data_IF_984208159475
#
_entry.id   IF_984208159475
#
_cell.length_a   1.000
_cell.length_b   1.000
_cell.length_c   1.000
_cell.angle_alpha   90.00
_cell.angle_beta   90.00
_cell.angle_gamma   90.00
#
_symmetry.space_group_name_H-M   'P 1'
#
loop_
_entity.id
_entity.type
_entity.pdbx_description
1 polymer ?
#
# COMPACT_ATOMS: atom_id res chain seq x y z
N UNK A 1 -17.78 -24.75 -29.60
CA UNK A 1 -17.64 -24.24 -28.45
C UNK A 1 -16.57 -23.71 -28.71
N UNK A 2 -16.18 -22.34 -28.12
CA UNK A 2 -14.73 -21.75 -27.95
C UNK A 2 -14.42 -21.87 -26.55
N UNK A 3 -13.40 -22.70 -26.44
CA UNK A 3 -13.03 -22.50 -24.66
C UNK A 3 -12.21 -21.25 -24.34
N UNK A 4 -13.39 -21.24 -22.82
CA UNK A 4 -12.69 -19.99 -22.60
C UNK A 4 -11.41 -20.38 -21.37
N UNK A 5 -10.07 -19.55 -22.23
CA UNK A 5 -8.83 -19.87 -21.26
C UNK A 5 -8.68 -19.56 -19.98
N UNK A 6 -8.37 -20.90 -19.02
CA UNK A 6 -8.35 -21.05 -17.98
C UNK A 6 -7.29 -19.73 -17.02
N UNK A 7 -8.16 -18.69 -16.22
CA UNK A 7 -7.38 -17.92 -15.87
C UNK A 7 -6.11 -18.54 -15.46
N UNK A 8 -5.16 -17.65 -15.74
CA UNK A 8 -3.71 -17.81 -15.35
C UNK A 8 -3.44 -16.96 -13.99
N UNK A 9 -3.14 -17.04 -12.92
CA UNK A 9 -2.91 -17.15 -11.65
C UNK A 9 -1.51 -16.58 -11.26
N UNK A 10 -0.52 -16.49 -12.23
CA UNK A 10 1.04 -15.99 -11.77
C UNK A 10 1.03 -14.85 -11.86
N UNK A 11 1.64 -14.06 -10.99
CA UNK A 11 2.09 -12.76 -10.32
C UNK A 11 0.48 -12.36 -9.59
N UNK A 12 -0.17 -12.85 -9.82
CA UNK A 12 -1.91 -12.37 -8.95
C UNK A 12 -1.25 -12.33 -7.48
N UNK A 13 -1.63 -11.63 -6.97
CA UNK A 13 -1.10 -11.57 -5.20
C UNK A 13 -2.51 -12.56 -4.56
N UNK A 14 -1.59 -13.30 -3.37
CA UNK A 14 -2.75 -14.67 -3.45
C UNK A 14 -4.05 -14.30 -2.53
N UNK A 15 -4.04 -12.64 -1.76
CA UNK A 15 -5.18 -12.35 -1.69
C UNK A 15 -6.78 -12.26 -2.48
N UNK A 16 -5.71 -12.47 -3.67
CA UNK A 16 -6.91 -12.20 -4.85
C UNK A 16 -7.14 -14.03 -5.91
N UNK A 17 -6.37 -14.54 -5.32
CA UNK A 17 -6.36 -15.84 -6.15
C UNK A 17 -7.29 -16.52 -6.01
N UNK A 18 -8.95 -16.90 -7.06
CA UNK A 18 -10.42 -17.40 -7.16
C UNK A 18 -11.17 -16.22 -6.48
N UNK A 19 -10.74 -14.80 -6.67
CA UNK A 19 -11.76 -13.88 -6.75
C UNK A 19 -11.81 -12.95 -7.72
N UNK A 20 -11.39 -13.45 -9.01
CA UNK A 20 -11.14 -12.35 -9.89
C UNK A 20 -12.29 -12.97 -10.92
N UNK A 21 -13.00 -12.31 -11.97
CA UNK A 21 -13.51 -12.98 -12.83
C UNK A 21 -12.66 -12.91 -14.07
N UNK A 22 -11.53 -12.09 -14.35
CA UNK A 22 -10.59 -12.10 -15.21
C UNK A 22 -9.09 -11.35 -14.55
N UNK A 23 -8.24 -11.62 -15.53
CA UNK A 23 -6.84 -11.27 -15.14
C UNK A 23 -5.97 -10.73 -16.83
N UNK A 24 -6.46 -9.53 -17.15
CA UNK A 24 -5.91 -8.67 -18.45
C UNK A 24 -4.21 -8.57 -18.15
N UNK A 25 -3.45 -8.82 -18.97
CA UNK A 25 -2.16 -8.76 -18.56
C UNK A 25 -1.58 -8.13 -19.96
N UNK A 26 -2.10 -7.89 -20.76
CA UNK A 26 -1.92 -7.10 -22.71
C UNK A 26 -3.18 -6.68 -22.69
N UNK A 27 -2.87 -5.19 -23.84
CA UNK A 27 -4.16 -4.52 -24.37
C UNK A 27 -5.12 -5.41 -25.04
N UNK A 28 -4.46 -6.83 -25.62
CA UNK A 28 -5.27 -7.14 -26.34
C UNK A 28 -6.24 -8.34 -25.17
N UNK A 29 -5.88 -8.64 -24.53
CA UNK A 29 -6.96 -8.97 -22.71
C UNK A 29 -8.21 -7.93 -22.49
N UNK A 30 -7.86 -7.34 -22.42
CA UNK A 30 -8.57 -5.77 -22.30
C UNK A 30 -9.79 -5.97 -23.39
N UNK A 31 -9.27 -6.23 -24.65
CA UNK A 31 -10.46 -5.59 -25.46
C UNK A 31 -11.10 -6.96 -26.00
N UNK A 32 -10.57 -8.24 -25.39
CA UNK A 32 -10.97 -9.35 -25.74
C UNK A 32 -12.21 -10.03 -24.31
N UNK A 33 -12.40 -8.92 -23.61
CA UNK A 33 -12.88 -8.91 -22.49
C UNK A 33 -14.26 -9.78 -22.92
N UNK A 34 -15.02 -9.20 -23.62
CA UNK A 34 -16.51 -9.52 -24.06
C UNK A 34 -16.31 -10.80 -24.67
N UNK A 35 -15.19 -11.57 -25.21
CA UNK A 35 -15.18 -13.06 -26.00
C UNK A 35 -15.18 -13.68 -24.66
N UNK A 36 -14.10 -13.28 -23.55
CA UNK A 36 -14.30 -14.40 -22.57
C UNK A 36 -15.54 -14.95 -22.07
N UNK A 37 -16.25 -13.71 -21.36
CA UNK A 37 -17.69 -13.77 -21.06
C UNK A 37 -18.87 -14.00 -21.73
N UNK A 38 -18.21 -14.35 -23.16
CA UNK A 38 -19.11 -15.02 -24.23
C UNK A 38 -20.38 -13.74 -24.47
N UNK A 39 -20.70 -12.96 -23.84
CA UNK A 39 -21.39 -11.99 -24.25
C UNK A 39 -21.00 -10.77 -23.88
N UNK A 40 -21.19 -9.11 -24.40
CA UNK A 40 -21.20 -7.81 -23.60
C UNK A 40 -21.91 -7.42 -22.90
N UNK A 41 -23.41 -8.09 -22.99
CA UNK A 41 -24.35 -8.26 -22.02
C UNK A 41 -23.89 -8.40 -20.39
N UNK A 42 -22.73 -10.03 -20.01
CA UNK A 42 -23.19 -10.29 -19.15
C UNK A 42 -22.56 -9.05 -18.23
N UNK A 43 -23.32 -9.30 -16.83
CA UNK A 43 -22.81 -8.65 -15.84
C UNK A 43 -22.10 -9.73 -14.58
N UNK A 44 -20.29 -9.71 -14.90
CA UNK A 44 -19.97 -10.46 -14.03
C UNK A 44 -19.90 -10.04 -12.51
N UNK A 45 -19.76 -10.57 -11.13
CA UNK A 45 -19.95 -10.68 -10.06
C UNK A 45 -18.72 -10.21 -9.44
N UNK A 46 -17.40 -10.83 -9.55
CA UNK A 46 -16.24 -10.88 -9.53
C UNK A 46 -15.89 -9.74 -10.46
N UNK A 47 -14.34 -8.92 -9.87
CA UNK A 47 -13.76 -7.98 -10.20
C UNK A 47 -12.97 -8.44 -11.80
N UNK A 48 -12.26 -7.64 -12.42
CA UNK A 48 -11.58 -7.95 -13.51
C UNK A 48 -9.94 -6.98 -12.81
N UNK A 49 -9.04 -8.15 -13.14
CA UNK A 49 -7.49 -7.59 -12.76
C UNK A 49 -7.11 -6.91 -13.72
N UNK A 50 -6.25 -5.89 -13.67
CA UNK A 50 -6.03 -5.28 -14.94
C UNK A 50 -4.45 -5.35 -14.79
N UNK A 51 -3.10 -6.04 -15.07
CA UNK A 51 -1.85 -5.92 -14.76
C UNK A 51 -0.94 -5.47 -15.65
N UNK A 52 -0.78 -4.55 -15.39
CA UNK A 52 0.52 -3.56 -16.54
C UNK A 52 1.63 -3.72 -15.73
N UNK A 53 2.86 -4.59 -17.25
CA UNK A 53 4.27 -5.05 -16.83
C UNK A 53 5.19 -3.62 -16.82
N UNK A 54 5.70 -3.44 -15.33
CA UNK A 54 6.33 -1.97 -14.97
C UNK A 54 5.62 -1.29 -14.31
N UNK A 55 4.42 -1.08 -14.08
CA UNK A 55 3.33 -0.45 -13.38
C UNK A 55 3.50 -0.59 -11.68
N UNK A 56 3.03 0.24 -11.00
CA UNK A 56 3.08 0.50 -9.52
C UNK A 56 2.31 -0.44 -8.60
N UNK A 57 1.00 -0.86 -9.74
CA UNK A 57 0.35 -2.15 -9.13
C UNK A 57 -0.88 -2.61 -9.95
N UNK A 58 -1.19 -3.47 -9.59
CA UNK A 58 -2.51 -3.70 -10.33
C UNK A 58 -4.06 -2.94 -10.05
N UNK A 59 -4.45 -3.06 -11.64
CA UNK A 59 -5.66 -1.90 -11.24
C UNK A 59 -6.79 -2.73 -11.15
N UNK A 60 -8.34 -2.91 -10.51
CA UNK A 60 -9.13 -3.52 -9.72
C UNK A 60 -10.11 -2.88 -10.51
N UNK A 61 -11.11 -3.61 -11.47
CA UNK A 61 -12.31 -2.60 -11.94
C UNK A 61 -13.71 -3.78 -10.98
N UNK A 62 -14.23 -3.17 -10.80
CA UNK A 62 -15.21 -3.54 -10.27
C UNK A 62 -16.83 -3.88 -11.31
N UNK A 63 -16.98 -5.07 -11.43
CA UNK A 63 -18.31 -4.63 -11.91
C UNK A 63 -19.61 -5.13 -10.92
N UNK A 64 -19.13 -6.26 -10.30
CA UNK A 64 -20.54 -6.26 -8.79
C UNK A 64 -21.51 -6.90 -9.22
N UNK A 65 -22.00 -7.63 -10.59
CA UNK A 65 -23.01 -7.44 -11.16
C UNK A 65 -24.24 -6.61 -11.57
N UNK A 66 -23.48 -5.50 -11.60
CA UNK A 66 -24.19 -4.04 -12.15
C UNK A 66 -23.68 -3.66 -13.54
N UNK A 67 -22.37 -3.15 -13.95
CA UNK A 67 -21.34 -2.71 -14.83
C UNK A 67 -21.51 -4.25 -15.85
N UNK A 68 -21.99 -4.14 -17.15
CA UNK A 68 -21.62 -5.40 -18.48
C UNK A 68 -20.26 -5.05 -18.83
N UNK A 69 -20.42 -6.62 -19.76
CA UNK A 69 -18.45 -6.60 -19.89
C UNK A 69 -18.01 -5.62 -20.70
N UNK A 70 -19.09 -5.21 -21.33
CA UNK A 70 -19.01 -3.74 -22.13
C UNK A 70 -18.28 -2.78 -21.81
N UNK A 71 -19.06 -2.35 -20.83
CA UNK A 71 -18.47 -0.97 -19.26
C UNK A 71 -17.34 -1.79 -18.95
N UNK A 72 -16.66 -2.75 -18.63
CA UNK A 72 -15.76 -3.36 -18.00
C UNK A 72 -14.61 -3.28 -18.96
N UNK A 73 -14.75 -3.62 -20.07
CA UNK A 73 -13.61 -3.04 -21.35
C UNK A 73 -13.31 -2.06 -21.36
N UNK A 74 -14.20 -1.02 -21.86
CA UNK A 74 -13.82 0.50 -22.32
C UNK A 74 -12.99 0.58 -20.31
N UNK A 75 -13.85 0.14 -19.77
CA UNK A 75 -12.75 0.92 -18.42
C UNK A 75 -11.94 0.27 -18.13
N UNK A 76 -11.42 -1.22 -18.79
CA UNK A 76 -9.96 -1.78 -18.74
C UNK A 76 -8.95 -1.22 -19.97
N UNK A 77 -9.23 -0.97 -21.20
CA UNK A 77 -8.70 -0.27 -21.90
C UNK A 77 -8.44 1.47 -21.57
N UNK A 78 -8.87 1.68 -21.03
CA UNK A 78 -8.73 3.28 -20.32
C UNK A 78 -7.95 3.28 -19.30
N UNK A 79 -7.84 2.03 -18.34
CA UNK A 79 -6.99 2.13 -17.40
C UNK A 79 -5.88 1.53 -17.69
N UNK A 80 -5.72 0.61 -18.64
CA UNK A 80 -4.49 0.08 -19.48
C UNK A 80 -3.60 1.28 -19.99
N UNK A 81 -4.29 2.46 -21.23
CA UNK A 81 -3.79 4.03 -21.10
C UNK A 81 -3.24 4.57 -20.36
N UNK A 82 -3.80 4.84 -19.37
CA UNK A 82 -3.69 5.77 -18.60
C UNK A 82 -2.60 4.99 -17.92
N UNK A 83 -2.22 4.33 -17.82
CA UNK A 83 -1.15 3.29 -16.54
C UNK A 83 0.60 3.59 -17.40
N UNK A 84 0.16 3.02 -19.26
CA UNK A 84 1.25 3.12 -19.85
C UNK A 84 1.24 4.26 -20.07
N UNK A 85 0.63 5.63 -20.46
CA UNK A 85 1.33 7.16 -20.41
C UNK A 85 1.85 7.63 -19.37
N UNK A 86 1.49 7.12 -18.04
CA UNK A 86 1.88 7.36 -16.92
C UNK A 86 3.42 6.64 -16.62
N UNK A 87 3.22 5.33 -17.09
CA UNK A 87 4.72 4.79 -17.39
C UNK A 87 5.79 5.49 -18.48
N UNK A 88 5.42 5.68 -19.29
CA UNK A 88 5.88 6.42 -20.55
C UNK A 88 6.42 7.95 -19.86
N UNK A 89 5.25 8.42 -18.92
CA UNK A 89 6.16 9.69 -18.45
C UNK A 89 6.80 9.55 -17.09
N UNK A 90 6.57 8.59 -16.27
CA UNK A 90 7.49 8.78 -15.03
C UNK A 90 8.80 7.46 -14.88
N UNK A 91 8.52 6.59 -15.93
CA UNK A 91 10.04 5.81 -16.18
C UNK A 91 10.51 4.81 -14.97
N UNK A 92 9.44 4.85 -14.09
CA UNK A 92 9.40 4.13 -12.45
C UNK A 92 8.56 4.01 -11.69
N UNK A 93 8.90 2.89 -10.67
CA UNK A 93 8.13 2.14 -9.45
C UNK A 93 7.57 3.51 -8.49
N UNK A 94 7.14 4.13 -8.64
CA UNK A 94 6.41 5.37 -7.64
C UNK A 94 6.99 6.47 -7.61
N UNK A 95 6.53 7.72 -7.63
CA UNK A 95 6.97 8.91 -7.66
C UNK A 95 6.87 9.33 -6.39
N UNK A 96 8.20 8.76 -5.67
CA UNK A 96 8.45 8.90 -4.08
C UNK A 96 8.10 10.23 -3.38
N UNK A 97 8.82 11.46 -4.12
CA UNK A 97 8.82 12.47 -3.88
C UNK A 97 7.31 13.59 -4.11
N UNK A 98 6.72 12.98 -5.18
CA UNK A 98 5.07 13.10 -5.26
C UNK A 98 4.26 12.79 -3.82
N UNK A 99 4.56 11.41 -3.32
CA UNK A 99 3.95 10.50 -2.60
C UNK A 99 5.04 11.25 -1.24
N UNK A 100 6.16 12.13 -1.21
CA UNK A 100 6.82 12.48 0.76
C UNK A 100 5.36 14.30 0.38
N UNK A 101 5.71 14.39 -0.65
CA UNK A 101 4.67 15.67 -0.66
C UNK A 101 3.58 15.85 -0.05
N UNK A 102 2.95 15.03 -0.67
CA UNK A 102 1.30 14.33 -0.45
C UNK A 102 1.18 14.20 1.16
N UNK A 103 2.55 13.16 1.28
CA UNK A 103 2.50 13.18 3.12
C UNK A 103 2.79 14.34 3.35
N UNK A 104 3.35 15.23 3.63
CA UNK A 104 3.29 16.79 4.27
C UNK A 104 4.66 16.23 4.47
N UNK A 105 5.57 15.34 3.98
CA UNK A 105 7.43 15.03 4.59
C UNK A 105 7.85 15.93 3.57
N UNK A 106 8.87 16.72 4.34
CA UNK A 106 10.16 17.12 4.10
C UNK A 106 10.58 16.71 2.52
N UNK A 107 11.18 17.45 1.59
CA UNK A 107 12.27 16.96 0.57
C UNK A 107 13.14 16.30 0.86
N UNK A 108 14.00 15.81 0.16
CA UNK A 108 14.42 14.82 0.04
C UNK A 108 16.00 15.53 0.31
N UNK A 109 16.32 17.02 -0.26
CA UNK A 109 17.32 17.54 -0.37
C UNK A 109 17.29 18.19 1.71
N UNK A 110 15.99 18.33 1.78
CA UNK A 110 16.15 19.28 3.25
C UNK A 110 16.19 18.45 4.48
N UNK A 111 16.13 16.92 4.42
CA UNK A 111 16.24 15.75 4.95
C UNK A 111 17.42 16.08 6.25
N UNK A 112 18.56 16.32 5.30
CA UNK A 112 19.55 16.20 6.38
C UNK A 112 20.16 17.48 6.90
N UNK A 113 19.47 18.25 6.19
CA UNK A 113 19.94 20.22 6.82
C UNK A 113 18.77 20.11 8.13
N UNK A 114 17.41 19.74 8.14
CA UNK A 114 16.57 19.58 9.32
C UNK A 114 17.35 18.73 10.32
N UNK A 115 17.58 17.58 9.83
CA UNK A 115 17.75 16.26 11.00
C UNK A 115 19.49 17.05 11.87
N UNK A 116 20.17 17.66 11.28
CA UNK A 116 21.17 18.12 11.33
C UNK A 116 20.98 18.95 12.41
N UNK A 117 20.08 20.05 12.25
CA UNK A 117 19.33 21.79 13.02
C UNK A 117 18.83 20.85 14.77
N UNK A 118 18.06 19.69 14.17
CA UNK A 118 17.28 19.12 15.62
C UNK A 118 18.29 18.50 16.04
N UNK A 119 19.36 18.02 15.98
CA UNK A 119 20.34 17.21 16.64
C UNK A 119 21.14 18.38 17.06
N UNK A 120 21.40 19.25 16.56
CA UNK A 120 22.24 20.56 17.65
C UNK A 120 21.48 21.35 18.41
N UNK A 121 19.98 21.28 18.43
CA UNK A 121 18.67 22.13 19.15
C UNK A 121 18.75 21.04 20.06
N UNK A 122 18.78 19.84 19.90
CA UNK A 122 18.80 18.67 20.96
C UNK A 122 19.96 18.68 22.12
N UNK A 123 21.33 19.05 21.35
CA UNK A 123 22.69 19.31 21.74
C UNK A 123 22.58 20.15 23.22
N UNK A 124 22.36 21.44 22.62
CA UNK A 124 22.02 22.92 23.30
C UNK A 124 20.97 22.14 24.04
N UNK A 125 19.97 22.14 24.13
CA UNK A 125 19.03 21.71 25.07
C UNK A 125 19.46 20.90 26.61
N UNK A 126 20.28 19.71 25.91
CA UNK A 126 20.80 19.12 27.15
C UNK A 126 22.04 19.75 27.77
N UNK A 127 22.62 20.55 26.84
CA UNK A 127 23.71 21.10 27.66
C UNK A 127 23.37 22.38 28.64
N UNK A 128 21.97 23.08 28.40
CA UNK A 128 21.48 24.41 29.05
C UNK A 128 20.71 23.66 30.37
N UNK A 129 20.06 22.02 29.90
CA UNK A 129 19.10 21.22 31.04
C UNK A 129 20.32 20.40 31.42
N UNK A 130 21.62 20.32 31.57
CA UNK A 130 22.07 19.24 32.29
C UNK A 130 21.52 18.59 33.52
N UNK A 131 20.65 17.56 32.56
CA UNK A 131 20.00 15.90 33.64
C UNK A 131 21.15 15.31 34.03
N UNK A 132 21.87 15.86 35.26
CA UNK A 132 22.60 15.05 36.47
C UNK A 132 21.62 13.56 36.59
N UNK A 133 21.69 12.68 35.46
CA UNK A 133 20.96 11.21 35.54
C UNK A 133 22.03 11.08 36.94
N UNK A 134 20.75 10.76 37.56
CA UNK A 134 21.38 10.90 39.33
C UNK A 134 21.84 8.64 38.89
N UNK A 135 23.32 9.00 39.56
CA UNK A 135 23.64 8.11 39.60
C UNK A 135 23.92 6.71 39.11
N UNK A 136 23.44 5.80 37.91
CA UNK A 136 22.58 4.80 38.12
C UNK A 136 22.97 3.75 38.94
N UNK A 137 22.23 3.12 39.57
CA UNK A 137 22.36 2.55 40.52
C UNK A 137 22.37 1.27 39.86
N UNK A 138 23.27 0.54 40.15
CA UNK A 138 23.72 -1.07 39.78
C UNK A 138 22.60 -1.52 40.21
N UNK A 139 21.83 -1.43 39.11
CA UNK A 139 19.90 -2.96 39.15
C UNK A 139 20.85 -4.34 38.78
N UNK A 140 20.86 -4.55 40.39
CA UNK A 140 21.37 -5.72 40.28
C UNK A 140 19.76 -6.43 40.06
N UNK A 141 19.90 -7.83 39.30
CA UNK A 141 18.69 -8.61 39.09
C UNK A 141 17.78 -8.85 40.34
N UNK A 142 16.71 -8.57 40.06
CA UNK A 142 15.57 -9.03 41.28
C UNK A 142 15.62 -10.48 41.14
N UNK A 143 16.07 -11.11 42.10
CA UNK A 143 16.54 -12.62 42.54
C UNK A 143 14.83 -13.43 42.38
N UNK A 144 13.65 -12.94 42.29
CA UNK A 144 12.77 -13.45 41.62
C UNK A 144 11.57 -13.37 40.51
N UNK A 145 12.61 -12.29 39.68
CA UNK A 145 11.79 -12.16 38.33
C UNK A 145 10.31 -11.84 38.38
N UNK A 146 10.13 -10.89 39.66
CA UNK A 146 8.88 -10.57 39.71
C UNK A 146 8.56 -9.35 38.65
N UNK A 147 7.51 -9.03 37.65
CA UNK A 147 7.68 -7.82 36.82
C UNK A 147 6.52 -7.25 37.03
N UNK A 148 5.76 -7.22 38.04
CA UNK A 148 4.94 -6.49 38.30
C UNK A 148 4.65 -5.67 39.95
N UNK A 149 4.60 -4.77 40.05
CA UNK A 149 4.37 -4.50 41.61
C UNK A 149 2.99 -4.28 42.03
N UNK A 150 2.90 -4.70 43.30
CA UNK A 150 1.23 -3.98 43.18
C UNK A 150 1.07 -2.66 43.22
N UNK A 151 0.83 -2.17 42.69
CA UNK A 151 -0.29 -0.61 43.02
C UNK A 151 -1.04 -0.83 44.25
N UNK A 152 -0.24 -0.14 45.53
CA UNK A 152 -1.67 -0.39 46.31
C UNK A 152 -2.94 1.09 45.97
N UNK A 153 -3.70 -0.10 45.14
CA UNK A 153 -4.93 1.35 45.42
C UNK A 153 -5.20 2.18 47.01
N UNK A 154 -4.88 3.41 47.35
CA UNK A 154 -4.80 3.77 48.17
C UNK A 154 -6.88 4.05 47.90
N UNK A 155 -7.67 3.13 48.71
CA UNK A 155 -8.79 3.30 49.42
C UNK A 155 -8.66 4.79 50.24
N UNK A 156 -9.40 5.62 49.62
CA UNK A 156 -10.07 6.87 50.40
C UNK A 156 -11.29 6.33 51.10
N UNK A 157 -11.30 6.15 52.35
CA UNK A 157 -11.87 6.21 53.57
C UNK A 157 -12.13 7.75 53.61
N UNK A 158 -13.58 8.07 53.05
CA UNK A 158 -14.34 9.24 53.89
C UNK A 158 -15.91 8.45 54.02
#
# INVERSE_FOLDING_TARGET
>A
MIAIPAIDWTGVPASYKGKLSAVCRTFQDCDELPRWFGSSDFMPNLPVMVMIPGADGPTLIAGMGYATVAELRDCAVSAWGKQTDRLATTGSLADFDALREKHGLMRREEVDAAAREAMLRRIAQHMANPVTDPFRQPTYANPTNKTRFAVKEKHDDR
#
